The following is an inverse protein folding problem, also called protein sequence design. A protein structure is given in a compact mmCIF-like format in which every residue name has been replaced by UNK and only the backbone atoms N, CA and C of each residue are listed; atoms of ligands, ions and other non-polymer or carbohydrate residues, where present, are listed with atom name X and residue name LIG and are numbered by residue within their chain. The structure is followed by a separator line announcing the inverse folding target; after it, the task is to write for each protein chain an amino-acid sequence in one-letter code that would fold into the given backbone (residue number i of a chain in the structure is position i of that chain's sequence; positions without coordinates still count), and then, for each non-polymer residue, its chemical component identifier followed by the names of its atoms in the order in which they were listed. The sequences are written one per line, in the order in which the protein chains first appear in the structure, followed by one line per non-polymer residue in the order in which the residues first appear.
data_IF_651364255157
#
_entry.id   IF_651364255157
#
_cell.length_a   1.000
_cell.length_b   1.000
_cell.length_c   1.000
_cell.angle_alpha   90.00
_cell.angle_beta   90.00
_cell.angle_gamma   90.00
#
_symmetry.space_group_name_H-M   'P 1'
#
loop_
_entity.id
_entity.type
_entity.pdbx_description
1 polymer ?
#
# COMPACT_ATOMS: atom_id res chain seq x y z
N UNK A 1 6.75 17.34 1.17
CA UNK A 1 7.83 17.60 0.65
C UNK A 1 6.90 18.46 -0.85
N UNK A 2 6.93 19.10 -1.20
CA UNK A 2 6.20 19.81 -2.51
C UNK A 2 6.97 19.41 -3.71
N UNK A 3 8.24 18.89 -3.90
CA UNK A 3 8.60 18.17 -5.03
C UNK A 3 7.93 16.90 -4.68
N UNK A 4 8.68 15.88 -4.17
CA UNK A 4 7.60 14.39 -4.14
C UNK A 4 6.01 14.19 -3.44
N UNK A 5 6.09 15.17 -3.05
CA UNK A 5 4.16 15.20 -2.73
C UNK A 5 3.58 14.70 -1.69
N UNK A 6 5.31 14.33 -0.84
CA UNK A 6 5.27 12.95 0.73
C UNK A 6 5.29 13.72 1.82
N UNK A 7 5.62 13.12 2.77
CA UNK A 7 6.14 13.22 4.46
C UNK A 7 7.81 13.81 3.88
N UNK A 8 8.62 14.60 4.50
CA UNK A 8 9.99 14.84 4.39
C UNK A 8 10.49 13.36 4.71
N UNK A 9 11.49 12.62 4.17
CA UNK A 9 12.91 12.14 4.34
C UNK A 9 13.65 12.88 4.44
N UNK A 10 14.40 12.67 5.81
CA UNK A 10 15.85 13.08 5.51
C UNK A 10 15.83 15.22 4.98
N UNK A 11 14.35 15.72 5.81
CA UNK A 11 14.47 17.17 5.37
C UNK A 11 15.64 18.06 5.84
N UNK A 12 15.47 18.82 4.51
CA UNK A 12 16.41 19.74 4.51
C UNK A 12 16.11 21.13 4.28
N UNK A 13 16.46 22.25 5.28
CA UNK A 13 16.10 23.74 4.53
C UNK A 13 17.52 24.20 3.76
N UNK A 14 16.94 24.95 2.63
CA UNK A 14 17.45 25.87 1.86
C UNK A 14 17.98 27.01 2.78
N UNK A 15 19.04 27.71 1.70
CA UNK A 15 18.99 29.28 2.12
C UNK A 15 18.08 30.07 2.16
N UNK A 16 17.60 30.10 1.29
CA UNK A 16 15.73 30.90 1.19
C UNK A 16 14.79 30.22 2.30
N UNK A 17 15.15 29.51 2.73
CA UNK A 17 14.38 28.79 4.19
C UNK A 17 12.96 28.18 3.67
N UNK A 18 13.47 27.36 2.44
CA UNK A 18 12.34 26.38 1.82
C UNK A 18 12.93 24.72 2.41
N UNK A 19 12.02 24.35 2.92
CA UNK A 19 12.28 22.74 3.61
C UNK A 19 11.64 21.84 2.12
N UNK A 20 12.53 21.04 2.16
CA UNK A 20 12.37 19.79 1.03
C UNK A 20 13.22 18.31 1.68
N UNK A 21 12.90 17.52 0.68
CA UNK A 21 13.78 15.74 1.22
C UNK A 21 14.77 16.04 0.36
N UNK A 22 16.25 15.73 1.51
CA UNK A 22 17.23 15.61 0.96
C UNK A 22 17.94 15.36 -0.49
N UNK A 23 17.17 13.99 -0.95
CA UNK A 23 17.23 13.52 -2.47
C UNK A 23 16.40 14.42 -3.17
N UNK A 24 14.91 14.92 -2.64
CA UNK A 24 14.06 15.59 -3.84
C UNK A 24 14.89 17.20 -4.29
N UNK A 25 15.82 17.86 -3.33
CA UNK A 25 16.39 19.14 -3.69
C UNK A 25 17.54 19.14 -4.67
N UNK A 26 17.32 19.68 -6.02
CA UNK A 26 18.54 19.99 -6.32
C UNK A 26 18.44 21.39 -6.83
N UNK A 27 17.44 22.02 -7.33
CA UNK A 27 17.37 23.97 -6.89
C UNK A 27 15.59 23.57 -6.17
N UNK A 28 15.90 25.01 -5.58
CA UNK A 28 14.64 25.36 -5.23
C UNK A 28 13.44 26.16 -5.94
N UNK A 29 11.99 25.47 -6.36
CA UNK A 29 11.47 25.50 -7.60
C UNK A 29 10.40 26.96 -7.35
N UNK A 30 10.82 27.50 -5.88
CA UNK A 30 9.91 28.64 -5.38
C UNK A 30 10.79 30.09 -5.55
N UNK A 31 12.34 29.94 -5.85
CA UNK A 31 12.84 31.10 -5.68
C UNK A 31 13.76 31.71 -6.63
N UNK A 32 13.66 30.72 -7.66
CA UNK A 32 14.87 30.73 -8.61
C UNK A 32 16.01 31.18 -8.53
N UNK A 33 16.37 31.51 -6.99
CA UNK A 33 17.78 31.73 -7.00
C UNK A 33 18.95 30.62 -7.32
N UNK A 34 19.95 31.39 -8.24
CA UNK A 34 21.36 30.45 -8.05
C UNK A 34 21.84 30.65 -7.20
N UNK A 35 21.92 28.99 -6.72
CA UNK A 35 23.46 29.17 -5.91
C UNK A 35 24.59 28.62 -6.71
N UNK A 36 25.37 29.58 -6.72
CA UNK A 36 26.49 29.49 -7.67
C UNK A 36 27.18 28.03 -6.98
N UNK A 37 27.01 27.79 -5.93
CA UNK A 37 27.84 26.25 -5.78
C UNK A 37 26.29 25.65 -4.55
N UNK A 38 26.31 23.91 -4.71
CA UNK A 38 25.21 23.30 -4.62
C UNK A 38 25.43 23.37 -2.86
N UNK A 39 24.97 24.16 -1.78
CA UNK A 39 24.73 24.24 -0.58
C UNK A 39 24.92 22.64 0.09
N UNK A 40 26.32 22.06 0.83
CA UNK A 40 25.95 21.19 1.82
C UNK A 40 25.20 21.09 2.36
N UNK A 41 23.98 20.62 2.51
CA UNK A 41 22.89 20.95 2.76
C UNK A 41 22.71 19.70 3.99
N UNK A 42 22.44 20.41 5.65
CA UNK A 42 22.90 19.78 6.12
C UNK A 42 20.93 19.18 6.75
N UNK A 43 20.46 18.45 7.29
CA UNK A 43 19.57 17.78 7.67
C UNK A 43 18.72 18.60 8.83
N UNK A 44 17.75 19.16 8.60
CA UNK A 44 16.97 19.76 9.48
C UNK A 44 16.70 18.88 10.54
N UNK A 45 17.17 18.79 12.00
CA UNK A 45 16.88 17.51 12.56
C UNK A 45 15.71 17.86 13.33
N UNK A 46 14.96 19.78 13.52
CA UNK A 46 14.08 19.72 14.00
C UNK A 46 13.02 19.28 13.53
N UNK A 47 13.04 19.77 12.23
CA UNK A 47 11.99 18.98 11.22
C UNK A 47 11.90 17.85 10.82
N UNK A 48 12.64 16.78 11.29
CA UNK A 48 12.99 15.63 11.44
C UNK A 48 12.08 14.80 12.15
N UNK A 49 12.67 15.61 13.54
CA UNK A 49 11.95 15.09 14.89
C UNK A 49 10.62 15.76 14.99
N UNK A 50 9.79 16.84 14.68
CA UNK A 50 8.44 17.36 14.30
C UNK A 50 8.10 16.12 13.29
N UNK A 51 8.34 15.14 11.80
CA UNK A 51 7.77 14.38 11.03
C UNK A 51 7.80 13.12 11.66
N UNK A 52 8.45 12.63 12.76
CA UNK A 52 8.84 11.74 13.23
C UNK A 52 7.70 11.11 14.17
N UNK A 53 7.80 12.49 14.98
CA UNK A 53 6.12 12.50 16.01
C UNK A 53 5.01 12.50 14.94
N UNK A 54 4.70 13.46 13.98
CA UNK A 54 3.76 13.00 13.04
C UNK A 54 3.03 12.08 12.85
N UNK A 55 4.15 11.51 12.37
CA UNK A 55 3.97 9.40 12.26
C UNK A 55 3.91 8.55 12.75
N UNK A 56 4.31 8.65 14.53
CA UNK A 56 3.79 8.19 15.24
C UNK A 56 2.63 8.12 15.70
N UNK A 57 1.91 10.04 15.60
CA UNK A 57 0.19 10.11 15.79
C UNK A 57 -0.50 9.87 14.75
N UNK A 58 -0.21 10.00 13.53
CA UNK A 58 -0.60 9.22 12.91
C UNK A 58 -0.86 7.93 12.51
N UNK A 59 -1.61 6.77 12.52
CA UNK A 59 -1.81 5.72 12.37
C UNK A 59 -0.89 5.75 10.60
N UNK A 60 -0.17 4.55 10.10
CA UNK A 60 0.54 4.43 9.20
C UNK A 60 -0.86 4.99 7.94
N UNK A 61 -0.61 5.82 6.77
CA UNK A 61 -1.39 5.97 6.13
C UNK A 61 -1.55 4.62 5.30
N UNK A 62 -2.93 3.50 6.07
CA UNK A 62 -4.01 3.13 5.28
C UNK A 62 -4.45 4.43 3.95
N UNK A 63 -4.01 4.02 3.14
CA UNK A 63 -4.68 4.22 2.05
C UNK A 63 -6.37 4.56 2.14
N UNK A 64 -6.82 6.07 2.61
CA UNK A 64 -8.06 5.77 2.77
C UNK A 64 -8.79 5.14 1.95
N UNK A 65 -9.19 4.18 1.85
CA UNK A 65 -10.32 3.38 0.74
C UNK A 65 -11.43 3.48 1.15
N UNK A 66 -11.82 4.30 0.21
CA UNK A 66 -13.24 4.91 0.51
C UNK A 66 -13.94 3.82 -0.06
N UNK A 67 -15.42 3.65 0.43
CA UNK A 67 -16.19 3.01 0.34
C UNK A 67 -17.28 2.59 -1.35
N UNK A 68 -16.80 1.89 -1.70
CA UNK A 68 -17.44 1.82 -3.34
C UNK A 68 -18.75 1.73 -3.31
N UNK A 69 -19.82 1.53 -2.39
CA UNK A 69 -20.70 1.24 -2.60
C UNK A 69 -21.49 2.34 -1.63
N UNK A 70 -20.88 3.04 -1.19
CA UNK A 70 -21.69 4.68 -0.60
C UNK A 70 -22.38 5.65 -1.60
N UNK A 71 -23.60 5.93 -2.41
CA UNK A 71 -23.51 6.77 -3.23
C UNK A 71 -23.75 8.36 -2.92
N UNK A 72 -23.70 8.50 -1.74
CA UNK A 72 -23.54 9.99 -1.62
C UNK A 72 -22.68 10.40 -0.78
N UNK A 73 -22.61 9.85 0.21
CA UNK A 73 -20.85 10.19 1.28
C UNK A 73 -20.14 8.90 1.55
N UNK A 74 -18.96 9.05 0.28
CA UNK A 74 -17.97 7.81 0.34
C UNK A 74 -16.94 7.88 2.12
N UNK A 75 -17.59 7.03 2.79
CA UNK A 75 -17.26 6.84 3.94
C UNK A 75 -15.83 6.01 4.22
N UNK A 76 -14.96 5.80 5.18
CA UNK A 76 -14.02 5.55 5.34
C UNK A 76 -14.00 3.61 5.14
N UNK A 77 -13.54 2.66 4.54
CA UNK A 77 -13.49 0.99 3.88
C UNK A 77 -12.44 0.64 4.83
N UNK A 78 -12.90 -0.62 5.37
CA UNK A 78 -12.10 -2.08 5.45
C UNK A 78 -12.56 -2.56 5.03
N UNK A 79 -11.56 -2.60 3.70
CA UNK A 79 -11.60 -3.87 2.33
C UNK A 79 -12.62 -3.52 1.22
N UNK A 80 -12.17 -1.85 1.00
CA UNK A 80 -13.70 -1.26 0.32
C UNK A 80 -15.21 -1.31 0.69
N UNK A 81 -15.01 -1.69 2.05
CA UNK A 81 -16.70 -1.89 2.47
C UNK A 81 -16.23 -1.01 3.75
N UNK A 82 -17.38 0.37 3.73
CA UNK A 82 -17.49 0.96 4.98
C UNK A 82 -18.04 0.03 5.74
N UNK A 83 -17.96 0.13 7.32
CA UNK A 83 -18.67 -0.60 8.58
C UNK A 83 -20.28 -1.01 7.74
N UNK A 84 -20.83 -0.65 7.55
CA UNK A 84 -22.11 -0.65 7.23
C UNK A 84 -22.60 -1.19 5.97
N UNK A 85 -21.82 -1.95 5.29
CA UNK A 85 -21.60 -2.32 4.20
C UNK A 85 -20.94 -3.96 4.50
N UNK A 86 -20.51 -3.60 5.28
CA UNK A 86 -19.31 -4.71 5.64
C UNK A 86 -20.27 -5.66 6.45
N UNK A 87 -21.14 -4.94 7.12
CA UNK A 87 -21.96 -5.90 8.65
C UNK A 87 -22.97 -6.78 7.79
N UNK A 88 -23.66 -6.73 6.67
CA UNK A 88 -23.80 -7.67 6.10
C UNK A 88 -23.11 -9.40 5.77
N UNK A 89 -21.98 -8.78 5.46
CA UNK A 89 -21.06 -9.95 5.42
C UNK A 89 -20.55 -10.44 6.70
N UNK A 90 -20.34 -10.08 7.66
CA UNK A 90 -20.22 -10.39 9.09
C UNK A 90 -21.15 -10.89 9.76
N UNK A 91 -22.57 -10.75 9.12
CA UNK A 91 -24.13 -10.94 9.91
C UNK A 91 -24.45 -12.25 9.06
N UNK A 92 -24.99 -12.03 8.20
CA UNK A 92 -25.24 -13.48 7.14
C UNK A 92 -24.41 -14.58 6.66
N UNK A 93 -24.90 -15.79 7.26
CA UNK A 93 -24.30 -16.69 7.23
C UNK A 93 -23.67 -17.39 5.64
N UNK A 94 -24.48 -16.47 4.65
CA UNK A 94 -24.39 -17.29 3.29
C UNK A 94 -23.02 -16.00 2.58
N UNK A 95 -23.00 -14.88 3.23
CA UNK A 95 -21.83 -13.96 3.21
C UNK A 95 -20.62 -14.14 3.99
N UNK A 96 -20.60 -14.97 5.37
CA UNK A 96 -19.49 -14.62 5.76
C UNK A 96 -18.82 -16.01 5.19
N UNK A 97 -18.92 -16.28 4.57
CA UNK A 97 -18.18 -17.80 3.55
C UNK A 97 -17.27 -16.74 2.33
N UNK A 98 -17.33 -15.29 2.24
CA UNK A 98 -16.59 -14.28 1.35
C UNK A 98 -15.67 -13.91 2.22
N UNK A 99 -14.11 -14.39 2.22
CA UNK A 99 -13.56 -13.40 2.79
C UNK A 99 -12.73 -12.42 2.09
N UNK A 100 -13.20 -11.44 2.59
CA UNK A 100 -12.39 -10.23 2.33
C UNK A 100 -11.02 -9.91 2.57
N UNK A 101 -10.37 -9.50 1.46
CA UNK A 101 -8.88 -9.58 1.44
C UNK A 101 -8.27 -7.72 2.12
N UNK A 102 -7.74 -7.65 2.73
CA UNK A 102 -7.18 -6.37 2.96
C UNK A 102 -6.71 -5.38 1.42
N UNK A 103 -7.42 -4.27 1.72
CA UNK A 103 -6.89 -2.87 0.43
C UNK A 103 -5.44 -3.23 -0.12
N UNK A 104 -5.24 -3.89 -1.60
CA UNK A 104 -4.04 -4.49 -1.92
C UNK A 104 -4.09 -2.86 -3.07
N UNK A 105 -2.60 -2.64 -3.31
CA UNK A 105 -2.49 -1.60 -4.27
C UNK A 105 -2.62 -2.02 -5.43
N UNK A 106 -2.57 -3.35 -5.49
CA UNK A 106 -2.58 -4.16 -7.06
C UNK A 106 -3.63 -5.01 -6.82
N UNK A 107 -4.64 -5.06 -7.69
CA UNK A 107 -5.47 -6.16 -7.46
C UNK A 107 -5.09 -7.11 -8.48
N UNK A 108 -4.68 -6.74 -9.33
CA UNK A 108 -4.21 -7.59 -11.03
C UNK A 108 -3.11 -9.14 -10.47
N UNK A 109 -2.29 -8.53 -9.50
CA UNK A 109 -1.42 -9.14 -8.81
C UNK A 109 -2.14 -10.51 -7.96
N UNK A 110 -3.02 -10.39 -7.46
CA UNK A 110 -3.75 -11.16 -6.95
C UNK A 110 -5.15 -12.21 -7.69
N UNK A 111 -5.17 -11.87 -9.26
CA UNK A 111 -5.77 -12.21 -10.02
C UNK A 111 -5.23 -12.93 -10.97
N UNK A 112 -5.88 -14.38 -11.39
CA UNK A 112 -5.32 -15.11 -12.04
C UNK A 112 -5.86 -14.78 -13.76
N UNK A 113 -4.45 -13.96 -14.49
CA UNK A 113 -4.91 -13.33 -15.63
C UNK A 113 -5.21 -14.59 -16.83
N UNK A 114 -5.09 -15.60 -16.37
CA UNK A 114 -5.83 -16.66 -17.27
C UNK A 114 -7.51 -17.08 -17.35
N UNK A 115 -7.54 -17.06 -16.30
CA UNK A 115 -9.54 -17.40 -15.55
C UNK A 115 -10.07 -16.27 -14.57
N UNK A 116 -9.25 -14.97 -14.53
CA UNK A 116 -9.81 -13.88 -13.89
C UNK A 116 -10.23 -14.19 -12.35
N UNK A 117 -9.85 -15.03 -11.46
CA UNK A 117 -10.02 -16.26 -10.63
C UNK A 117 -9.12 -15.72 -9.83
N UNK A 118 -9.13 -15.53 -8.22
CA UNK A 118 -7.98 -15.20 -7.04
C UNK A 118 -6.80 -16.55 -6.81
N UNK A 119 -6.06 -15.50 -7.05
CA UNK A 119 -4.63 -16.89 -6.60
C UNK A 119 -4.48 -17.12 -5.18
N UNK A 120 -5.50 -18.34 -4.47
CA UNK A 120 -5.63 -18.85 -3.45
C UNK A 120 -4.48 -19.97 -3.35
N UNK A 121 -3.92 -20.26 -3.87
CA UNK A 121 -3.18 -21.50 -3.96
C UNK A 121 -1.53 -20.79 -4.31
N UNK A 122 -0.48 -21.57 -3.63
CA UNK A 122 0.76 -22.00 -3.89
C UNK A 122 1.38 -23.17 -4.46
N UNK A 123 1.57 -23.25 -5.67
CA UNK A 123 2.99 -24.07 -6.22
C UNK A 123 4.38 -24.26 -5.77
N UNK A 124 4.59 -25.10 -5.02
CA UNK A 124 6.25 -25.20 -4.64
C UNK A 124 6.93 -25.69 -5.35
N UNK A 125 6.77 -26.59 -6.54
CA UNK A 125 7.54 -26.76 -7.35
C UNK A 125 7.78 -25.62 -8.47
N UNK A 126 6.72 -24.71 -8.82
CA UNK A 126 6.73 -23.51 -9.65
C UNK A 126 6.73 -22.19 -9.40
N UNK A 127 6.96 -22.39 -7.86
CA UNK A 127 7.32 -21.31 -6.74
C UNK A 127 6.48 -20.03 -7.09
N UNK A 128 5.04 -20.03 -7.34
CA UNK A 128 4.52 -19.72 -8.00
C UNK A 128 3.02 -19.20 -6.92
N UNK A 129 1.80 -17.83 -7.23
CA UNK A 129 1.01 -18.15 -6.66
C UNK A 129 -0.18 -18.93 -7.80
N UNK A 130 -0.84 -19.64 -7.89
CA UNK A 130 -1.78 -20.07 -9.01
C UNK A 130 -3.86 -20.07 -8.03
N UNK A 131 -4.61 -20.07 -9.51
CA UNK A 131 -5.79 -19.93 -9.00
C UNK A 131 -5.97 -21.55 -8.82
N UNK A 132 -6.98 -21.54 -8.40
CA UNK A 132 -8.25 -23.46 -7.90
C UNK A 132 -8.00 -23.89 -9.63
N UNK A 133 -8.46 -23.31 -11.05
CA UNK A 133 -8.25 -23.51 -11.94
C UNK A 133 -6.81 -24.29 -12.69
N UNK A 134 -6.01 -23.63 -12.47
CA UNK A 134 -4.51 -24.14 -12.67
C UNK A 134 -3.81 -24.79 -11.71
N UNK A 135 -4.86 -25.03 -10.70
CA UNK A 135 -4.07 -26.45 -9.90
C UNK A 135 -4.83 -28.00 -10.45
N UNK A 136 -6.07 -27.87 -11.11
CA UNK A 136 -6.46 -28.80 -11.23
C UNK A 136 -5.92 -29.12 -13.02
N UNK A 137 -5.44 -28.30 -13.66
CA UNK A 137 -4.72 -28.31 -15.17
C UNK A 137 -3.34 -28.03 -15.52
N UNK A 138 -2.72 -27.02 -15.22
CA UNK A 138 -1.37 -26.96 -15.33
C UNK A 138 -0.42 -27.55 -14.75
N UNK A 139 -0.81 -26.81 -13.18
CA UNK A 139 -0.69 -27.91 -12.39
C UNK A 139 -0.78 -29.09 -11.30
N UNK A 140 -1.70 -29.91 -12.17
CA UNK A 140 -2.63 -31.34 -11.51
C UNK A 140 -1.58 -32.32 -11.21
N UNK A 141 0.02 -31.87 -11.47
CA UNK A 141 0.63 -33.18 -10.46
C UNK A 141 1.84 -31.99 -9.30
N UNK A 142 1.48 -31.03 -9.53
CA UNK A 142 2.53 -30.26 -8.29
C UNK A 142 1.54 -30.02 -7.22
N UNK A 143 3.26 -30.28 -6.19
CA UNK A 143 2.76 -29.91 -4.83
C UNK A 143 2.35 -28.29 -4.44
N UNK A 144 0.57 -28.14 -5.24
CA UNK A 144 -0.18 -26.71 -4.33
C UNK A 144 -0.63 -27.15 -3.38
N UNK A 145 -0.54 -25.73 -2.45
CA UNK A 145 -0.98 -25.64 -0.93
C UNK A 145 -1.68 -24.49 -1.16
N UNK A 146 -2.61 -24.27 -0.29
CA UNK A 146 -2.71 -23.03 0.32
C UNK A 146 -1.99 -21.97 0.57
N UNK A 147 -2.23 -20.86 0.45
CA UNK A 147 -1.38 -19.68 0.47
C UNK A 147 -0.89 -19.61 2.10
N UNK A 148 -2.15 -19.29 2.73
CA UNK A 148 -2.09 -19.04 3.92
C UNK A 148 -1.00 -20.14 4.88
N UNK A 149 -1.30 -21.66 4.89
CA UNK A 149 -0.51 -22.55 5.26
C UNK A 149 1.00 -22.46 4.49
N UNK A 150 1.04 -21.99 3.43
CA UNK A 150 2.60 -21.93 2.79
C UNK A 150 2.86 -20.79 4.03
N UNK A 151 2.12 -19.35 3.99
CA UNK A 151 2.69 -18.81 5.05
C UNK A 151 3.10 -18.72 6.41
N UNK A 152 2.18 -19.64 6.98
CA UNK A 152 2.49 -19.81 8.32
C UNK A 152 3.82 -20.74 8.58
N UNK A 153 4.09 -21.80 7.51
CA UNK A 153 5.53 -22.80 7.81
C UNK A 153 6.66 -21.89 7.11
N UNK A 154 6.87 -20.72 6.51
CA UNK A 154 7.89 -19.96 6.57
C UNK A 154 7.85 -18.58 7.42
N UNK A 155 7.61 -18.54 8.58
CA UNK A 155 7.40 -17.93 9.92
C UNK A 155 8.40 -18.44 10.62
#
# INVERSE_FOLDING_TARGET
CSICLDVFTDPVTNPCGHNFCKTCLNNCPYCKETFNQRPDLKINTTLRELVGQYKKTTPEKTTDVLCDFCEERKLKALNSYCETHLEPHLRVAGLKKHKLMDPVSNLEDYICQKHDRPLDLFCRDDQTCVCLICSVKDHKNHNTVPIEEESEEKK
#
